data_IF_945929451568
#
_entry.id   IF_945929451568
#
_cell.length_a   1.000
_cell.length_b   1.000
_cell.length_c   1.000
_cell.angle_alpha   90.00
_cell.angle_beta   90.00
_cell.angle_gamma   90.00
#
_symmetry.space_group_name_H-M   'P 1'
#
loop_
_entity.id
_entity.type
_entity.pdbx_description
1 polymer ?
#
# COMPACT_ATOMS: atom_id res chain seq x y z
N UNK A 1 -3.49 18.08 -16.84
CA UNK A 1 -3.59 19.07 -15.74
C UNK A 1 -5.35 19.30 -15.31
N UNK A 2 -6.12 19.15 -16.32
CA UNK A 2 -7.61 19.61 -16.30
C UNK A 2 -8.35 17.98 -15.48
N UNK A 3 -8.03 17.26 -15.07
CA UNK A 3 -8.46 16.07 -14.82
C UNK A 3 -8.11 16.56 -12.94
N UNK A 4 -7.09 16.98 -12.75
CA UNK A 4 -6.07 16.85 -11.40
C UNK A 4 -6.84 18.08 -11.39
N UNK A 5 -7.48 19.37 -11.89
CA UNK A 5 -8.01 20.30 -11.19
C UNK A 5 -9.79 20.00 -11.15
N UNK A 6 -10.36 18.87 -11.46
CA UNK A 6 -11.42 18.26 -11.40
C UNK A 6 -11.65 17.46 -10.24
N UNK A 7 -10.37 16.68 -9.94
CA UNK A 7 -10.31 15.56 -8.87
C UNK A 7 -10.10 16.52 -7.66
N UNK A 8 -9.34 17.91 -7.55
CA UNK A 8 -9.29 18.72 -6.36
C UNK A 8 -10.74 19.35 -6.11
N UNK A 9 -11.58 20.14 -7.26
CA UNK A 9 -12.33 20.53 -6.87
C UNK A 9 -13.43 19.87 -6.51
N UNK A 10 -13.95 18.48 -6.87
CA UNK A 10 -14.70 17.62 -6.35
C UNK A 10 -13.87 17.15 -4.96
N UNK A 11 -12.66 17.05 -4.36
CA UNK A 11 -12.66 17.10 -3.37
C UNK A 11 -12.75 17.98 -2.10
N UNK A 12 -12.88 19.51 -2.56
CA UNK A 12 -13.47 20.48 -2.08
C UNK A 12 -14.78 20.19 -1.89
N UNK A 13 -15.29 19.71 -2.76
CA UNK A 13 -16.73 20.10 -3.12
C UNK A 13 -17.19 19.19 -1.98
N UNK A 14 -16.60 17.73 -1.95
CA UNK A 14 -17.26 16.64 -0.98
C UNK A 14 -16.84 16.40 0.44
N UNK A 15 -15.28 17.21 0.65
CA UNK A 15 -14.31 17.10 2.16
C UNK A 15 -14.72 18.71 2.83
N UNK A 16 -14.71 19.84 1.82
CA UNK A 16 -14.63 21.35 2.43
C UNK A 16 -13.61 21.11 3.18
N UNK A 17 -13.70 21.49 4.49
CA UNK A 17 -12.52 21.90 5.23
C UNK A 17 -11.73 20.58 5.25
N UNK A 18 -11.77 19.18 5.26
CA UNK A 18 -11.65 18.06 5.58
C UNK A 18 -10.54 17.88 4.68
N UNK A 19 -9.98 18.41 4.01
CA UNK A 19 -8.95 17.85 2.85
C UNK A 19 -7.66 16.92 3.55
N UNK A 20 -7.30 16.13 3.45
CA UNK A 20 -6.13 15.43 4.02
C UNK A 20 -4.81 16.47 3.57
N UNK A 21 -3.79 16.18 3.89
CA UNK A 21 -2.95 16.58 3.71
C UNK A 21 -1.94 16.29 2.28
N UNK A 22 -2.29 16.89 1.01
CA UNK A 22 -2.36 15.91 -0.06
C UNK A 22 -0.42 16.97 -0.76
N UNK A 23 0.72 16.27 -0.19
CA UNK A 23 2.13 16.42 -0.02
C UNK A 23 1.99 15.72 -1.55
N UNK A 24 2.77 16.52 -2.47
CA UNK A 24 3.32 16.15 -3.96
C UNK A 24 2.58 14.93 -4.36
N UNK A 25 2.22 15.84 -5.48
CA UNK A 25 1.77 15.04 -6.82
C UNK A 25 2.80 14.88 -7.98
N UNK A 26 3.17 13.37 -7.85
CA UNK A 26 4.42 13.17 -8.47
C UNK A 26 3.07 12.35 -10.16
N UNK A 27 4.34 12.39 -11.18
CA UNK A 27 3.84 11.73 -12.58
C UNK A 27 4.39 10.43 -12.45
N UNK A 28 3.14 9.24 -12.57
CA UNK A 28 3.67 8.49 -12.45
C UNK A 28 3.66 8.11 -13.80
N UNK A 29 5.21 8.14 -14.63
CA UNK A 29 5.83 7.47 -15.79
C UNK A 29 4.92 6.01 -16.04
N UNK A 30 4.33 6.02 -17.10
CA UNK A 30 4.03 4.29 -17.55
C UNK A 30 5.18 3.71 -17.81
N UNK A 31 6.07 4.33 -18.31
CA UNK A 31 7.32 4.03 -18.64
C UNK A 31 8.20 3.21 -17.26
N UNK A 32 7.88 3.38 -16.43
CA UNK A 32 8.78 2.52 -15.06
C UNK A 32 7.83 1.65 -14.73
N UNK A 33 6.86 0.89 -15.20
CA UNK A 33 5.94 -0.03 -14.70
C UNK A 33 5.85 -0.84 -16.39
N UNK A 34 5.95 -2.35 -16.45
CA UNK A 34 5.33 -2.70 -16.98
C UNK A 34 3.31 -2.62 -16.98
N UNK A 35 3.15 -2.42 -18.57
CA UNK A 35 1.82 -2.25 -18.22
C UNK A 35 0.75 -3.93 -18.85
N UNK A 36 0.06 -3.98 -17.86
CA UNK A 36 -0.53 -5.16 -17.92
C UNK A 36 -1.88 -4.45 -17.96
N UNK A 37 -2.26 -5.07 -19.28
CA UNK A 37 -4.50 -4.59 -19.66
C UNK A 37 -4.98 -5.14 -18.86
N UNK A 38 -5.95 -4.90 -19.02
CA UNK A 38 -7.17 -5.33 -17.47
C UNK A 38 -7.86 -6.97 -17.76
N UNK A 39 -7.43 -7.45 -19.45
CA UNK A 39 -8.54 -8.70 -19.51
C UNK A 39 -6.81 -9.85 -19.26
N UNK A 40 -5.79 -9.20 -19.26
CA UNK A 40 -4.51 -9.99 -19.24
C UNK A 40 -4.29 -10.19 -17.05
N UNK A 41 -4.90 -8.89 -16.33
CA UNK A 41 -4.88 -8.86 -14.58
C UNK A 41 -6.05 -10.01 -14.60
N UNK A 42 -7.00 -10.31 -15.27
CA UNK A 42 -8.33 -11.19 -15.09
C UNK A 42 -7.93 -12.69 -14.91
N UNK A 43 -7.16 -12.79 -16.83
CA UNK A 43 -6.63 -14.39 -17.06
C UNK A 43 -5.98 -14.58 -16.30
N UNK A 44 -4.97 -14.31 -15.23
CA UNK A 44 -3.65 -14.39 -14.66
C UNK A 44 -4.46 -14.52 -13.73
N UNK A 45 -5.59 -14.33 -13.25
CA UNK A 45 -6.52 -14.33 -12.06
C UNK A 45 -5.06 -13.45 -10.63
N UNK A 46 -4.72 -12.56 -11.23
CA UNK A 46 -3.99 -11.78 -10.25
C UNK A 46 -4.21 -11.40 -8.84
N UNK A 47 -5.46 -10.55 -9.39
CA UNK A 47 -5.80 -10.14 -8.06
C UNK A 47 -7.09 -10.95 -7.20
N UNK A 48 -8.10 -11.89 -8.11
CA UNK A 48 -9.18 -12.15 -8.09
C UNK A 48 -9.53 -13.18 -9.29
N UNK A 49 -10.18 -13.92 -9.49
CA UNK A 49 -10.28 -15.12 -9.91
C UNK A 49 -11.08 -14.78 -11.24
N UNK A 50 -11.38 -15.22 -12.24
CA UNK A 50 -12.63 -15.35 -12.95
C UNK A 50 -14.34 -15.21 -12.77
N UNK A 51 -14.13 -15.94 -11.29
CA UNK A 51 -15.63 -15.91 -10.87
C UNK A 51 -15.85 -14.54 -9.71
N UNK A 52 -15.17 -13.78 -9.93
CA UNK A 52 -14.72 -12.61 -8.59
C UNK A 52 -14.29 -13.44 -7.09
N UNK A 53 -14.21 -14.14 -6.86
CA UNK A 53 -13.48 -14.48 -5.45
C UNK A 53 -12.17 -14.30 -5.65
N UNK A 54 -11.93 -13.98 -4.29
CA UNK A 54 -9.94 -13.44 -4.08
C UNK A 54 -9.32 -15.07 -3.90
N UNK A 55 -10.22 -15.75 -3.03
CA UNK A 55 -9.70 -17.22 -2.65
C UNK A 55 -8.91 -18.18 -3.51
N UNK A 56 -7.68 -18.42 -3.92
CA UNK A 56 -7.02 -18.82 -5.36
C UNK A 56 -6.62 -18.08 -6.23
N UNK A 57 -6.37 -16.50 -5.74
CA UNK A 57 -6.43 -15.98 -7.10
C UNK A 57 -4.61 -15.65 -6.49
N UNK A 58 -3.79 -15.01 -7.29
CA UNK A 58 -2.58 -15.09 -7.08
C UNK A 58 -1.96 -14.57 -5.78
N UNK A 59 -3.05 -12.88 -5.41
CA UNK A 59 -2.81 -12.35 -4.55
C UNK A 59 -2.85 -13.19 -3.43
N UNK A 60 -4.12 -13.66 -3.11
CA UNK A 60 -4.46 -14.82 -2.09
C UNK A 60 -3.76 -15.68 -1.30
N UNK A 61 -2.61 -16.36 -2.57
CA UNK A 61 -1.63 -16.93 -2.16
C UNK A 61 0.14 -16.58 -1.70
N UNK A 62 0.36 -15.15 -2.05
CA UNK A 62 1.57 -14.60 -1.94
C UNK A 62 1.38 -13.47 -0.96
N UNK A 63 -0.35 -13.18 -0.83
CA UNK A 63 -0.10 -11.73 0.41
C UNK A 63 -0.12 -12.87 1.70
N UNK A 64 0.70 -12.58 2.40
CA UNK A 64 1.38 -13.36 4.20
C UNK A 64 2.03 -11.92 5.02
N UNK A 65 1.48 -10.81 4.38
CA UNK A 65 1.34 -9.25 5.02
C UNK A 65 0.77 -9.33 6.38
N UNK A 66 1.79 -8.30 7.83
CA UNK A 66 0.98 -8.88 8.66
C UNK A 66 0.46 -7.21 9.32
N UNK A 67 0.47 -6.40 7.92
CA UNK A 67 -0.39 -5.03 7.78
C UNK A 67 -1.20 -4.70 6.68
N UNK A 68 -2.23 -4.10 6.94
CA UNK A 68 -3.25 -3.21 6.18
C UNK A 68 -2.69 -2.57 4.72
N UNK A 69 -1.66 -1.99 5.02
CA UNK A 69 -1.09 -1.17 4.81
C UNK A 69 0.17 -2.17 3.25
N UNK A 70 0.82 -2.93 4.15
CA UNK A 70 1.81 -4.07 3.06
C UNK A 70 0.51 -4.85 1.96
N UNK A 71 -0.52 -5.51 2.29
CA UNK A 71 -1.18 -6.19 1.61
C UNK A 71 -1.83 -5.15 0.54
N UNK A 72 -2.01 -3.46 0.63
CA UNK A 72 -2.17 -2.43 -0.04
C UNK A 72 -0.86 -2.89 -1.12
N UNK A 73 -0.10 -2.21 -0.46
CA UNK A 73 1.14 -2.46 -1.14
C UNK A 73 1.82 -3.56 -2.36
N UNK A 74 1.31 -4.81 -1.75
CA UNK A 74 1.89 -5.88 -2.68
C UNK A 74 0.98 -6.39 -3.73
N UNK A 75 -0.30 -5.52 -3.50
CA UNK A 75 -1.19 -5.75 -4.60
C UNK A 75 -1.34 -4.87 -5.83
N UNK A 76 -0.68 -3.63 -5.27
CA UNK A 76 -0.24 -2.28 -6.04
C UNK A 76 1.05 -3.14 -7.17
N UNK A 77 2.17 -3.90 -5.98
CA UNK A 77 2.98 -4.18 -7.35
C UNK A 77 2.55 -5.59 -7.84
N UNK A 78 1.83 -5.86 -7.94
CA UNK A 78 1.23 -7.28 -8.53
C UNK A 78 0.22 -5.96 -9.81
N UNK A 79 -0.52 -5.26 -10.09
CA UNK A 79 -0.90 -4.51 -10.97
C UNK A 79 0.17 -3.68 -11.72
N UNK A 80 1.65 -2.88 -11.51
CA UNK A 80 2.45 -2.64 -11.55
C UNK A 80 3.44 -2.99 -11.43
N UNK A 81 4.25 -4.17 -12.08
CA UNK A 81 5.49 -4.53 -11.88
C UNK A 81 6.85 -3.68 -12.25
N UNK A 82 7.64 -3.06 -11.62
CA UNK A 82 8.67 -2.70 -12.15
C UNK A 82 9.37 -3.21 -13.22
N UNK A 83 10.19 -2.31 -14.29
CA UNK A 83 10.91 -2.54 -15.27
C UNK A 83 12.08 -1.72 -15.21
N UNK A 84 12.55 -1.12 -14.22
CA UNK A 84 13.85 -0.64 -13.86
C UNK A 84 14.33 -2.01 -12.99
N UNK A 85 15.82 -2.38 -14.13
CA UNK A 85 16.32 -3.78 -13.85
C UNK A 85 17.33 -3.56 -12.21
N UNK A 86 17.59 -2.10 -11.49
CA UNK A 86 18.03 -1.39 -10.94
C UNK A 86 17.13 -1.84 -9.21
N UNK A 87 15.89 -1.17 -9.52
CA UNK A 87 15.10 -1.29 -8.39
C UNK A 87 14.36 -2.22 -8.40
N UNK A 88 14.78 -3.19 -9.45
CA UNK A 88 14.31 -4.81 -8.92
C UNK A 88 15.44 -5.29 -8.26
N UNK A 89 16.83 -5.59 -8.61
CA UNK A 89 17.53 -5.66 -8.21
C UNK A 89 17.65 -5.07 -6.46
N UNK A 90 17.50 -4.07 -6.04
CA UNK A 90 17.42 -2.98 -4.57
C UNK A 90 16.70 -4.03 -3.85
N UNK A 91 15.14 -4.66 -4.66
CA UNK A 91 14.42 -5.17 -3.99
C UNK A 91 14.44 -6.65 -3.36
N UNK A 92 15.58 -7.26 -4.79
CA UNK A 92 15.82 -8.55 -4.55
C UNK A 92 16.71 -8.57 -3.14
N UNK A 93 17.87 -7.37 -3.13
CA UNK A 93 19.01 -7.58 -2.34
C UNK A 93 18.02 -7.18 -0.77
N UNK A 94 16.72 -6.07 -0.69
CA UNK A 94 16.22 -6.40 0.21
C UNK A 94 16.32 -7.99 0.97
N UNK A 95 15.45 -8.39 0.06
CA UNK A 95 14.53 -9.49 0.51
C UNK A 95 16.20 -10.56 1.08
N UNK A 96 16.82 -10.92 0.21
CA UNK A 96 18.27 -11.91 0.72
C UNK A 96 18.67 -11.06 1.65
N UNK A 97 18.96 -9.88 2.48
CA UNK A 97 19.29 -8.99 3.53
C UNK A 97 18.48 -9.72 5.04
N UNK A 98 17.16 -9.68 4.52
CA UNK A 98 16.25 -10.21 5.85
C UNK A 98 16.22 -11.88 5.65
N UNK A 99 16.21 -12.65 4.07
CA UNK A 99 16.46 -14.08 4.71
C UNK A 99 17.47 -14.48 5.30
N UNK A 100 18.54 -13.55 5.20
CA UNK A 100 20.02 -14.17 5.85
C UNK A 100 20.23 -13.52 7.10
N UNK A 101 19.09 -13.00 7.65
CA UNK A 101 18.84 -12.35 8.93
C UNK A 101 17.51 -12.69 9.94
N UNK A 102 17.01 -13.93 9.65
CA UNK A 102 16.54 -14.62 10.72
C UNK A 102 15.58 -13.90 11.48
N UNK A 103 16.77 -14.23 12.50
CA UNK A 103 16.27 -13.51 14.16
C UNK A 103 15.71 -12.18 13.60
N UNK A 104 16.42 -11.00 13.30
CA UNK A 104 15.92 -9.62 13.24
C UNK A 104 14.80 -9.72 12.24
N UNK A 105 14.51 -10.27 11.14
CA UNK A 105 13.48 -10.65 10.49
C UNK A 105 11.82 -10.96 11.23
N UNK A 106 12.15 -11.66 12.10
CA UNK A 106 11.33 -12.20 12.83
C UNK A 106 10.77 -11.59 13.77
N UNK A 107 11.51 -10.87 14.32
CA UNK A 107 11.84 -9.23 15.79
C UNK A 107 10.51 -8.71 14.81
N UNK A 108 10.83 -7.82 13.25
CA UNK A 108 10.02 -7.22 12.74
C UNK A 108 8.54 -7.61 12.19
N UNK A 109 8.85 -8.76 12.26
CA UNK A 109 7.06 -9.94 11.52
C UNK A 109 6.49 -9.36 13.08
N UNK A 110 7.08 -9.82 14.29
CA UNK A 110 6.18 -10.03 15.51
C UNK A 110 5.87 -8.66 15.91
N UNK A 111 7.40 -7.74 15.39
CA UNK A 111 6.64 -5.82 15.62
C UNK A 111 5.52 -5.69 14.76
N UNK A 112 5.09 -5.44 13.80
CA UNK A 112 4.58 -5.31 12.51
C UNK A 112 3.09 -5.89 12.56
N UNK A 113 3.07 -7.31 13.15
CA UNK A 113 1.67 -7.91 12.88
C UNK A 113 0.85 -7.51 14.45
N UNK A 114 1.20 -6.24 14.86
CA UNK A 114 0.79 -6.06 16.40
C UNK A 114 0.19 -4.17 16.10
N UNK A 115 0.77 -3.93 15.17
CA UNK A 115 0.20 -2.85 14.24
C UNK A 115 -1.05 -2.78 13.65
N UNK A 116 -1.49 -1.38 14.27
CA UNK A 116 -3.01 -1.82 13.20
C UNK A 116 -2.79 -0.66 12.27
N UNK A 117 -3.99 -0.69 11.61
CA UNK A 117 -4.16 0.62 10.02
C UNK A 117 -3.22 1.72 10.22
N UNK A 118 -2.17 1.84 10.43
CA UNK A 118 -1.45 3.61 10.92
C UNK A 118 -1.85 3.95 9.91
N UNK A 119 -1.86 3.60 8.44
CA UNK A 119 -1.99 4.60 7.30
C UNK A 119 -2.84 5.36 6.97
N UNK A 120 -4.35 4.70 7.05
CA UNK A 120 -5.21 5.28 7.28
C UNK A 120 -5.69 6.04 8.64
N UNK A 121 -5.26 5.49 9.74
CA UNK A 121 -5.19 6.38 10.84
C UNK A 121 -5.30 8.14 10.39
N UNK A 122 -3.67 7.99 10.60
CA UNK A 122 -2.78 9.30 9.71
C UNK A 122 -3.62 10.09 8.61
N UNK A 123 -4.28 9.19 7.44
CA UNK A 123 -4.88 9.68 6.55
C UNK A 123 -6.32 10.57 7.20
N UNK A 124 -6.61 9.60 8.32
CA UNK A 124 -7.90 10.68 9.03
C UNK A 124 -7.79 12.14 9.52
N UNK A 125 -6.58 11.92 10.15
CA UNK A 125 -6.08 12.27 11.37
C UNK A 125 -5.77 13.82 10.39
N UNK A 126 -5.08 14.02 9.28
CA UNK A 126 -4.84 15.01 8.63
C UNK A 126 -5.75 15.43 7.98
N UNK A 127 -6.41 14.83 7.45
CA UNK A 127 -7.92 15.22 7.16
C UNK A 127 -9.36 15.77 7.99
N UNK A 128 -8.92 15.97 9.53
CA UNK A 128 -9.28 15.78 10.45
C UNK A 128 -11.01 15.58 10.50
N UNK A 129 -10.99 14.35 10.30
CA UNK A 129 -12.48 13.10 10.55
C UNK A 129 -11.96 12.03 11.63
N UNK A 130 -10.64 12.05 12.07
CA UNK A 130 -10.19 11.53 13.10
C UNK A 130 -11.50 10.77 14.20
N UNK A 131 -11.70 10.08 14.61
CA UNK A 131 -11.85 9.68 16.07
C UNK A 131 -11.35 8.97 17.11
N UNK A 132 -11.28 9.10 18.28
CA UNK A 132 -10.41 8.67 19.60
C UNK A 132 -9.46 7.98 18.96
N UNK A 133 -9.74 6.73 18.40
CA UNK A 133 -8.85 5.36 18.21
C UNK A 133 -8.02 5.68 17.04
N UNK A 134 -8.44 6.54 16.41
CA UNK A 134 -6.91 6.90 15.47
C UNK A 134 -5.69 7.60 16.04
N UNK A 135 -6.26 8.14 17.45
CA UNK A 135 -5.03 8.74 18.14
C UNK A 135 -4.89 7.99 19.13
N UNK A 136 -5.16 6.77 19.24
CA UNK A 136 -4.75 5.61 20.55
C UNK A 136 -4.06 4.82 19.55
N UNK A 137 -4.62 4.35 17.79
CA UNK A 137 -3.59 3.33 16.82
C UNK A 137 -1.78 4.28 16.66
N UNK A 138 -1.68 5.42 17.15
CA UNK A 138 -0.43 6.19 16.71
C UNK A 138 0.25 6.06 18.19
N UNK A 139 -0.64 6.34 19.56
CA UNK A 139 0.03 6.38 20.60
C UNK A 139 0.49 4.93 20.91
N UNK A 140 -0.11 3.79 20.53
CA UNK A 140 0.38 2.66 20.57
C UNK A 140 1.47 2.31 19.38
N UNK A 141 1.92 2.57 18.43
CA UNK A 141 2.83 3.09 17.33
C UNK A 141 4.22 3.56 18.23
N UNK A 142 4.36 4.60 19.30
CA UNK A 142 4.66 5.37 19.69
C UNK A 142 5.50 4.75 20.65
N UNK A 143 4.03 4.33 21.10
CA UNK A 143 4.91 3.40 22.51
C UNK A 143 5.78 2.30 22.56
N UNK A 144 5.17 1.62 21.02
CA UNK A 144 6.16 0.25 20.59
C UNK A 144 7.48 0.69 19.31
N UNK A 145 7.81 1.87 18.89
CA UNK A 145 9.22 2.49 18.54
C UNK A 145 10.07 3.32 19.47
N UNK A 146 9.18 3.75 20.81
CA UNK A 146 10.42 3.94 21.73
C UNK A 146 11.00 3.30 22.73
#
# INVERSE_FOLDING_TARGET
MSALGALIHYLELTQKQNIPLINNFELVDKKNYMQIDHFSIKSLELLEKNDGQKDGSLLSVIDKTKTASGSRLIKDFLKAPLIDKNEIKRRHQLVDNLIRHSLATERIINFLSQLSDVERALSRISANINNPRDLLILKKLRDKCA
#
